data_IF_521191907463
#
_entry.id   IF_521191907463
#
_cell.length_a   1.000
_cell.length_b   1.000
_cell.length_c   1.000
_cell.angle_alpha   90.00
_cell.angle_beta   90.00
_cell.angle_gamma   90.00
#
_symmetry.space_group_name_H-M   'P 1'
#
loop_
_entity.id
_entity.type
_entity.pdbx_description
1 polymer ?
#
# COMPACT_ATOMS: atom_id res chain seq x y z
N UNK A 1 22.19 5.73 -12.95
CA UNK A 1 20.90 6.38 -12.28
C UNK A 1 20.09 4.77 -12.01
N UNK A 2 19.67 4.28 -13.73
CA UNK A 2 18.61 3.12 -13.70
C UNK A 2 18.90 2.29 -12.91
N UNK A 3 19.82 2.11 -12.69
CA UNK A 3 20.21 0.99 -11.42
C UNK A 3 19.36 0.44 -10.58
N UNK A 4 19.19 1.79 -9.66
CA UNK A 4 18.83 1.69 -8.28
C UNK A 4 17.33 1.49 -8.23
N UNK A 5 16.41 1.73 -9.24
CA UNK A 5 15.05 1.50 -9.19
C UNK A 5 14.18 0.00 -9.78
N UNK A 6 15.42 -0.66 -10.60
CA UNK A 6 14.80 -1.65 -11.60
C UNK A 6 14.08 -2.89 -10.40
N UNK A 7 14.35 -2.88 -9.41
CA UNK A 7 14.02 -4.19 -8.71
C UNK A 7 12.72 -3.79 -7.05
N UNK A 8 12.23 -2.68 -7.64
CA UNK A 8 11.24 -2.23 -6.22
C UNK A 8 9.96 -2.36 -6.90
N UNK A 9 8.90 -2.48 -5.88
CA UNK A 9 7.70 -2.14 -6.53
C UNK A 9 7.17 -0.46 -6.40
N UNK A 10 6.02 -0.55 -7.23
CA UNK A 10 5.46 1.02 -6.70
C UNK A 10 5.31 1.05 -4.81
N UNK A 11 4.32 -0.04 -4.46
CA UNK A 11 4.40 0.27 -2.69
C UNK A 11 5.35 0.02 -1.59
N UNK A 12 6.52 -0.56 -2.63
CA UNK A 12 7.79 -0.30 -1.60
C UNK A 12 8.23 0.91 -1.44
N UNK A 13 8.51 1.66 -3.03
CA UNK A 13 9.09 2.86 -3.41
C UNK A 13 8.30 3.66 -2.24
N UNK A 14 6.52 3.84 -2.64
CA UNK A 14 5.99 4.44 -1.69
C UNK A 14 5.84 4.64 -0.15
N UNK A 15 5.82 3.48 0.57
CA UNK A 15 6.79 3.69 2.04
C UNK A 15 8.24 3.85 1.98
N UNK A 16 8.78 3.81 1.32
CA UNK A 16 10.16 3.93 1.32
C UNK A 16 9.94 5.54 1.30
N UNK A 17 9.05 6.39 0.55
CA UNK A 17 8.90 7.62 0.71
C UNK A 17 8.68 8.36 2.19
N UNK A 18 7.30 7.11 2.77
CA UNK A 18 7.13 7.27 4.09
C UNK A 18 7.22 7.35 4.94
N UNK A 19 8.77 6.72 5.19
CA UNK A 19 9.55 6.31 6.23
C UNK A 19 10.82 7.86 6.30
N UNK A 20 11.08 7.83 4.72
CA UNK A 20 11.91 9.39 4.60
C UNK A 20 11.18 10.30 5.08
N UNK A 21 9.87 10.91 5.18
CA UNK A 21 8.88 11.56 5.63
C UNK A 21 8.84 11.72 7.31
N UNK A 22 8.48 10.44 7.72
CA UNK A 22 8.47 10.64 8.76
C UNK A 22 9.74 10.74 9.95
N UNK A 23 10.80 10.67 9.00
CA UNK A 23 12.34 10.90 10.08
C UNK A 23 12.67 12.39 9.67
N UNK A 24 11.70 13.01 8.65
CA UNK A 24 12.13 14.58 8.78
C UNK A 24 11.13 15.30 9.30
N UNK A 25 9.89 14.99 9.63
CA UNK A 25 9.44 15.43 10.88
C UNK A 25 9.37 15.46 11.97
N UNK A 26 8.97 17.02 12.81
CA UNK A 26 9.26 17.37 14.35
C UNK A 26 8.22 16.96 14.96
N UNK A 27 7.21 16.86 14.13
CA UNK A 27 5.47 16.46 14.70
C UNK A 27 5.47 15.43 15.03
N UNK A 28 6.20 14.18 14.96
CA UNK A 28 6.16 12.89 15.04
C UNK A 28 6.56 12.58 16.56
N UNK A 29 5.07 11.33 16.83
CA UNK A 29 5.62 10.50 18.35
C UNK A 29 5.45 8.78 17.84
N UNK A 30 6.07 7.75 18.67
CA UNK A 30 5.81 7.06 18.05
C UNK A 30 5.25 6.08 19.42
N UNK A 31 4.31 5.67 19.66
CA UNK A 31 3.37 5.07 20.58
C UNK A 31 3.29 3.03 20.41
N UNK A 32 3.07 2.69 21.63
CA UNK A 32 2.64 1.45 21.90
C UNK A 32 1.97 1.24 23.09
N UNK A 33 1.21 0.19 23.05
CA UNK A 33 0.27 0.08 24.24
C UNK A 33 -0.09 -1.66 24.67
N UNK A 34 0.23 -1.97 26.23
CA UNK A 34 -0.21 -3.53 26.50
C UNK A 34 -1.71 -3.69 26.75
N UNK A 35 -2.32 -4.81 26.77
CA UNK A 35 -3.93 -4.61 26.60
C UNK A 35 -3.78 -5.83 27.65
N UNK A 36 -5.27 -6.07 28.04
CA UNK A 36 -5.97 -7.19 28.75
C UNK A 36 -6.12 -8.27 27.90
N UNK A 37 -5.90 -8.16 26.54
CA UNK A 37 -6.81 -9.13 25.68
C UNK A 37 -6.45 -8.30 24.32
N UNK A 38 -7.12 -9.43 23.32
CA UNK A 38 -7.05 -8.91 21.98
C UNK A 38 -8.09 -7.78 21.25
N UNK A 39 -9.67 -7.89 21.96
CA UNK A 39 -10.78 -7.54 21.63
C UNK A 39 -11.57 -7.90 22.93
N UNK A 40 -12.64 -6.91 23.02
CA UNK A 40 -13.19 -6.45 24.40
C UNK A 40 -11.96 -6.40 25.37
N UNK A 41 -11.07 -5.05 25.22
CA UNK A 41 -10.43 -4.93 26.24
C UNK A 41 -9.63 -3.75 26.71
N UNK A 42 -9.31 -3.56 27.79
CA UNK A 42 -8.49 -2.74 28.29
C UNK A 42 -6.91 -2.19 28.20
N UNK A 43 -6.53 -1.08 28.31
CA UNK A 43 -5.06 -0.55 28.14
C UNK A 43 -4.84 -0.92 29.65
N UNK A 44 -3.54 -1.78 29.67
CA UNK A 44 -2.72 -1.54 31.18
C UNK A 44 -1.64 -1.03 31.11
N UNK A 45 -0.86 -0.64 30.30
CA UNK A 45 0.24 0.20 29.92
C UNK A 45 0.08 0.80 28.44
N UNK A 46 0.83 2.08 29.01
CA UNK A 46 0.73 2.95 27.30
C UNK A 46 1.98 3.91 27.53
N UNK A 47 2.77 3.96 26.81
CA UNK A 47 3.77 4.33 25.96
C UNK A 47 4.33 5.39 25.26
N UNK A 48 4.83 6.86 24.99
CA UNK A 48 5.29 7.53 24.37
C UNK A 48 6.56 7.56 23.90
N UNK A 49 7.44 8.00 22.90
CA UNK A 49 8.44 8.42 22.57
C UNK A 49 8.53 9.61 21.37
N UNK A 50 9.33 10.35 21.62
CA UNK A 50 9.63 11.00 20.40
C UNK A 50 10.98 9.97 19.66
N UNK A 51 10.78 10.62 18.23
CA UNK A 51 12.09 10.44 17.06
C UNK A 51 13.41 10.23 17.69
N UNK A 52 13.91 10.82 18.82
CA UNK A 52 14.83 10.86 19.50
C UNK A 52 15.17 9.34 20.06
N UNK A 53 13.95 9.22 20.72
CA UNK A 53 13.90 8.10 21.43
C UNK A 53 13.52 8.19 22.99
N UNK A 54 13.47 9.40 23.22
CA UNK A 54 13.04 10.82 24.43
C UNK A 54 11.58 10.27 25.28
N UNK A 55 11.18 9.47 26.07
CA UNK A 55 10.07 9.39 26.56
C UNK A 55 8.86 10.65 27.13
N UNK A 56 8.11 10.81 25.96
CA UNK A 56 6.99 11.81 26.79
C UNK A 56 5.82 10.94 27.16
N UNK A 57 5.45 9.96 27.27
CA UNK A 57 4.70 9.56 28.12
C UNK A 57 4.96 7.85 28.62
N UNK A 58 4.85 7.69 29.43
CA UNK A 58 4.87 6.24 29.80
C UNK A 58 4.25 5.44 31.41
N UNK A 59 3.08 5.14 31.66
CA UNK A 59 1.69 4.78 32.29
C UNK A 59 1.65 3.45 32.33
N UNK A 60 1.85 2.66 33.81
CA UNK A 60 0.59 1.99 33.75
C UNK A 60 -0.99 2.34 33.97
N UNK A 61 -1.83 1.64 33.62
CA UNK A 61 -3.20 1.69 33.51
C UNK A 61 -3.60 0.90 34.58
N UNK A 62 -4.88 1.29 35.28
CA UNK A 62 -5.87 0.61 36.07
C UNK A 62 -6.74 0.19 35.15
N UNK A 63 -7.03 -0.91 34.50
CA UNK A 63 -8.46 -2.02 34.00
C UNK A 63 -9.45 -1.50 35.20
N UNK A 64 -10.49 -1.81 34.43
CA UNK A 64 -11.72 -2.07 35.11
C UNK A 64 -12.08 -3.48 35.69
N UNK A 65 -11.27 -4.30 34.88
CA UNK A 65 -11.30 -5.63 35.22
C UNK A 65 -10.13 -6.23 35.02
N UNK A 66 -9.73 -7.43 35.93
CA UNK A 66 -8.60 -7.92 36.14
C UNK A 66 -8.01 -8.08 35.08
N UNK A 67 -6.81 -8.47 35.23
CA UNK A 67 -5.66 -8.37 33.83
C UNK A 67 -5.78 -9.95 33.36
N UNK A 68 -6.40 -10.80 33.03
CA UNK A 68 -6.46 -12.42 32.58
C UNK A 68 -5.10 -12.71 32.63
N UNK A 69 -4.76 -13.59 32.97
CA UNK A 69 -3.43 -14.81 32.72
C UNK A 69 -2.69 -15.11 31.40
N UNK A 70 -3.66 -15.34 30.53
CA UNK A 70 -3.33 -14.91 28.97
C UNK A 70 -2.52 -13.68 28.72
N UNK A 71 -3.05 -12.66 28.69
CA UNK A 71 -2.22 -11.43 28.84
C UNK A 71 -0.93 -11.15 29.66
N UNK A 72 -1.21 -11.57 30.96
CA UNK A 72 -0.15 -11.44 31.71
C UNK A 72 1.11 -12.53 31.31
N UNK A 73 0.90 -13.70 30.75
CA UNK A 73 2.10 -14.76 29.71
C UNK A 73 2.88 -13.96 28.75
N UNK A 74 2.27 -12.80 28.23
CA UNK A 74 2.79 -12.17 26.93
C UNK A 74 3.38 -11.17 27.83
N UNK A 75 2.86 -9.78 28.20
CA UNK A 75 4.17 -8.99 28.65
C UNK A 75 4.37 -8.82 30.11
N UNK A 76 3.87 -9.72 30.79
CA UNK A 76 4.40 -9.74 32.38
C UNK A 76 3.77 -8.86 33.21
N UNK A 77 2.70 -8.11 32.89
CA UNK A 77 1.96 -7.08 33.86
C UNK A 77 0.83 -7.75 34.50
N UNK A 78 0.87 -7.63 35.91
CA UNK A 78 -0.60 -8.15 36.56
C UNK A 78 -1.62 -7.16 37.42
N UNK A 79 -2.00 -7.47 38.17
CA UNK A 79 -3.39 -6.46 39.18
C UNK A 79 -2.63 -6.05 40.13
N UNK A 80 -1.08 -6.10 40.67
CA UNK A 80 -0.78 -5.88 41.94
C UNK A 80 0.45 -5.11 41.33
N UNK A 81 1.01 -4.64 40.06
CA UNK A 81 1.51 -3.55 39.47
C UNK A 81 0.50 -2.52 39.11
N UNK A 82 -0.87 -2.65 38.69
CA UNK A 82 -1.80 -1.92 38.30
C UNK A 82 -2.42 -1.04 39.10
N UNK A 83 -2.59 -1.87 40.33
CA UNK A 83 -3.41 -1.24 41.26
C UNK A 83 -3.76 -0.24 41.73
N UNK A 84 -2.67 0.57 41.70
CA UNK A 84 -2.72 1.99 42.24
C UNK A 84 -1.79 3.14 41.09
N UNK A 85 -2.44 2.48 40.16
CA UNK A 85 -2.12 3.40 38.90
C UNK A 85 -3.46 4.57 38.47
N UNK A 86 -3.34 4.97 37.49
CA UNK A 86 -4.57 6.27 37.08
C UNK A 86 -5.16 5.00 36.37
N UNK A 87 -6.66 5.45 36.13
CA UNK A 87 -7.92 4.84 35.41
C UNK A 87 -7.41 5.44 34.14
N UNK A 88 -7.99 4.64 32.92
CA UNK A 88 -7.91 5.25 31.41
C UNK A 88 -8.04 6.57 31.63
N UNK A 89 -9.13 7.01 32.17
CA UNK A 89 -10.09 8.88 31.95
C UNK A 89 -8.60 9.38 32.32
N UNK A 90 -8.53 9.12 33.54
CA UNK A 90 -6.79 10.33 34.22
C UNK A 90 -5.87 10.29 33.46
N UNK A 91 -5.62 8.95 33.07
CA UNK A 91 -4.10 8.53 31.87
C UNK A 91 -4.46 9.42 30.43
N UNK A 92 -5.65 9.05 30.00
CA UNK A 92 -6.06 10.34 28.64
C UNK A 92 -6.44 11.61 28.71
N UNK A 93 -6.44 12.40 30.01
CA UNK A 93 -6.01 13.80 30.28
C UNK A 93 -4.98 13.97 30.10
N UNK A 94 -3.49 13.07 30.69
CA UNK A 94 -2.55 13.58 30.58
C UNK A 94 -1.75 13.15 29.01
N UNK A 95 -2.12 11.98 28.52
CA UNK A 95 -1.82 11.82 26.90
C UNK A 95 -1.61 12.37 25.86
N UNK A 96 -3.50 12.71 26.04
CA UNK A 96 -4.03 13.42 24.86
C UNK A 96 -3.20 15.00 24.16
N UNK A 97 -2.78 15.80 25.40
CA UNK A 97 -2.33 16.88 24.98
C UNK A 97 -0.76 16.45 24.21
N UNK A 98 0.02 15.48 24.67
CA UNK A 98 1.02 14.86 24.15
C UNK A 98 0.79 13.89 22.62
N UNK A 99 -0.31 13.81 22.11
CA UNK A 99 -0.83 13.34 20.82
C UNK A 99 -0.93 13.61 19.95
N UNK A 100 -2.13 15.12 19.89
CA UNK A 100 -2.91 16.17 19.87
C UNK A 100 -1.77 16.99 18.76
N UNK A 101 -2.19 17.11 17.60
CA UNK A 101 -1.93 17.73 16.70
C UNK A 101 -0.37 16.94 15.97
N UNK A 102 -0.09 15.63 16.33
CA UNK A 102 0.84 14.98 15.89
C UNK A 102 0.96 13.91 15.35
N UNK A 103 1.58 13.59 14.40
CA UNK A 103 1.47 12.09 13.39
C UNK A 103 1.69 11.19 14.87
N UNK A 104 0.96 9.82 15.04
CA UNK A 104 1.26 8.94 16.34
C UNK A 104 1.33 7.77 15.12
N UNK A 105 2.92 7.17 15.10
CA UNK A 105 3.55 5.94 14.40
C UNK A 105 3.37 5.08 15.47
N UNK A 106 2.36 4.16 15.09
CA UNK A 106 2.21 2.67 15.88
C UNK A 106 2.84 1.62 15.19
N UNK A 107 2.85 0.27 15.30
CA UNK A 107 3.56 -0.59 15.00
C UNK A 107 2.38 -1.01 14.64
N UNK A 108 1.09 -1.31 15.17
CA UNK A 108 -0.32 -1.94 14.69
C UNK A 108 -1.27 -0.92 14.99
N UNK A 109 -1.39 0.05 14.09
CA UNK A 109 -2.59 1.64 14.76
C UNK A 109 -3.68 1.49 14.48
N UNK A 110 -4.11 0.35 13.71
CA UNK A 110 -5.49 0.11 14.02
C UNK A 110 -5.70 -0.58 15.75
N UNK A 111 -5.09 -1.55 16.22
CA UNK A 111 -4.91 -2.21 17.31
C UNK A 111 -5.29 -1.17 18.19
N UNK A 112 -4.24 -0.39 18.20
CA UNK A 112 -4.05 0.53 19.56
C UNK A 112 -5.18 1.76 19.11
N UNK A 113 -5.65 2.22 18.38
CA UNK A 113 -6.41 3.20 18.24
C UNK A 113 -7.38 2.51 18.60
N UNK A 114 -8.53 1.54 17.90
CA UNK A 114 -9.28 0.91 18.55
C UNK A 114 -9.62 0.92 20.45
N UNK A 115 -8.21 0.27 20.98
CA UNK A 115 -7.86 0.38 21.97
C UNK A 115 -7.74 1.24 23.22
N UNK A 116 -7.88 2.67 22.63
CA UNK A 116 -7.90 3.79 23.31
C UNK A 116 -9.38 3.93 22.95
N UNK A 117 -9.91 4.23 22.01
CA UNK A 117 -11.39 3.92 22.09
C UNK A 117 -12.13 3.01 23.11
N UNK A 118 -11.99 1.79 23.07
CA UNK A 118 -12.42 0.73 23.64
C UNK A 118 -12.23 0.97 25.39
N UNK A 119 -11.30 1.48 25.38
CA UNK A 119 -10.96 1.78 27.28
C UNK A 119 -11.86 2.47 27.54
N UNK A 120 -12.45 3.09 27.09
CA UNK A 120 -13.61 4.08 27.49
C UNK A 120 -14.93 3.25 27.25
N UNK A 121 -14.96 2.56 27.03
CA UNK A 121 -16.30 1.28 26.56
C UNK A 121 -17.35 1.32 27.96
N UNK A 122 -16.77 0.90 28.94
CA UNK A 122 -17.31 1.33 30.62
C UNK A 122 -17.54 2.58 31.35
N UNK A 123 -17.61 3.78 30.01
CA UNK A 123 -18.19 4.88 30.36
C UNK A 123 -19.73 5.46 29.67
N UNK A 124 -20.24 6.12 30.63
CA UNK A 124 -21.47 6.82 30.35
C UNK A 124 -21.51 7.37 28.78
N UNK A 125 -22.05 6.71 27.75
CA UNK A 125 -22.44 7.84 26.42
C UNK A 125 -23.10 9.29 26.38
N UNK A 126 -23.93 8.71 27.36
CA UNK A 126 -25.08 10.63 28.15
C UNK A 126 -24.15 11.25 28.02
N UNK A 127 -22.85 10.99 29.05
CA UNK A 127 -21.95 12.25 29.48
C UNK A 127 -21.26 13.04 28.49
N UNK A 128 -21.66 14.16 28.66
CA UNK A 128 -21.25 15.14 27.80
C UNK A 128 -19.14 15.28 27.63
N UNK A 129 -18.59 14.80 28.72
CA UNK A 129 -17.23 15.02 29.32
C UNK A 129 -16.62 13.37 28.28
N UNK A 130 -17.24 12.09 28.10
CA UNK A 130 -17.00 11.11 27.83
C UNK A 130 -17.55 11.74 26.31
N UNK A 131 -18.29 11.88 25.60
CA UNK A 131 -18.31 12.22 23.98
C UNK A 131 -17.15 12.90 23.65
N UNK A 132 -17.13 14.05 24.32
CA UNK A 132 -15.27 14.82 23.75
C UNK A 132 -13.95 13.77 23.67
N UNK A 133 -14.40 12.86 25.15
CA UNK A 133 -12.83 11.74 24.45
C UNK A 133 -12.92 11.01 23.43
N UNK A 134 -14.20 10.44 23.20
CA UNK A 134 -14.20 9.63 22.75
C UNK A 134 -14.21 10.76 20.88
N UNK A 135 -14.20 11.92 20.66
CA UNK A 135 -14.33 12.66 19.54
C UNK A 135 -12.43 12.78 19.63
N UNK A 136 -12.28 13.24 20.49
CA UNK A 136 -10.45 13.28 21.11
C UNK A 136 -9.64 12.15 20.29
N UNK A 137 -10.36 10.99 20.59
CA UNK A 137 -9.54 9.53 20.18
C UNK A 137 -9.32 9.95 18.67
N UNK A 138 -10.72 9.96 18.05
CA UNK A 138 -11.40 10.00 16.54
C UNK A 138 -9.95 11.32 15.83
N UNK A 139 -9.72 12.34 16.58
CA UNK A 139 -8.81 13.14 15.58
C UNK A 139 -6.97 12.79 15.48
N UNK A 140 -6.82 11.91 17.12
CA UNK A 140 -5.72 11.47 16.82
C UNK A 140 -5.49 10.65 15.21
N UNK A 141 -4.07 11.41 14.60
CA UNK A 141 -3.46 10.83 13.74
C UNK A 141 -2.59 10.13 13.27
N UNK A 142 -2.74 8.05 13.40
CA UNK A 142 -2.26 7.28 13.48
C UNK A 142 -1.61 7.21 11.84
N UNK A 143 -0.71 6.48 11.98
CA UNK A 143 0.51 5.51 10.65
C UNK A 143 0.74 4.33 11.56
N UNK A 144 0.80 2.67 10.33
CA UNK A 144 0.90 1.80 10.93
C UNK A 144 2.34 1.82 10.00
N UNK A 145 3.18 1.32 11.24
CA UNK A 145 4.66 1.11 10.66
C UNK A 145 4.91 -0.17 10.46
N UNK A 146 3.83 -1.13 10.91
CA UNK A 146 3.84 -2.49 10.18
C UNK A 146 3.65 -2.90 8.56
N UNK A 147 2.50 -2.21 8.44
CA UNK A 147 1.83 -1.86 7.31
C UNK A 147 2.89 -1.51 5.93
N UNK A 148 3.70 -0.08 6.69
CA UNK A 148 4.33 0.79 5.35
C UNK A 148 5.36 -0.52 5.49
N UNK A 149 6.16 -1.67 6.47
CA UNK A 149 7.07 -1.90 6.60
C UNK A 149 7.02 -3.01 5.75
N UNK A 150 5.73 -3.90 5.42
CA UNK A 150 5.26 -4.78 4.73
C UNK A 150 5.47 -5.05 3.26
N UNK A 151 4.56 -3.02 2.67
CA UNK A 151 4.72 -3.08 1.73
C UNK A 151 6.43 -2.33 1.12
N UNK A 152 7.31 -1.95 2.16
CA UNK A 152 8.54 -1.62 1.71
C UNK A 152 9.20 -2.88 1.14
N UNK A 153 8.92 -3.94 1.82
CA UNK A 153 9.76 -5.55 1.68
C UNK A 153 9.26 -6.17 0.66
N UNK A 154 8.06 -5.67 0.23
CA UNK A 154 7.12 -6.45 -0.91
C UNK A 154 6.62 -7.95 0.06
N UNK A 155 6.22 -7.72 1.07
CA UNK A 155 5.56 -9.10 1.61
C UNK A 155 4.25 -9.20 1.49
N UNK A 156 3.49 -9.95 1.40
CA UNK A 156 2.20 -10.60 1.07
C UNK A 156 1.40 -10.92 2.30
N UNK A 157 2.37 -10.78 3.29
CA UNK A 157 1.55 -11.18 4.83
C UNK A 157 2.18 -10.04 6.01
N UNK A 158 1.33 -9.60 6.93
CA UNK A 158 1.83 -8.93 7.92
C UNK A 158 3.72 -9.64 8.42
N UNK A 159 3.80 -8.13 9.28
CA UNK A 159 5.08 -8.64 9.44
C UNK A 159 5.33 -8.67 10.67
N UNK A 160 6.03 -9.20 12.01
CA UNK A 160 6.16 -8.73 13.56
C UNK A 160 6.90 -8.26 13.61
N UNK A 161 6.75 -7.11 14.60
CA UNK A 161 8.06 -6.52 15.08
C UNK A 161 9.39 -6.76 15.89
N UNK A 162 9.42 -8.05 15.95
CA UNK A 162 10.67 -8.76 16.33
C UNK A 162 11.21 -9.01 15.33
N UNK A 163 10.75 -9.17 14.10
CA UNK A 163 11.11 -9.46 12.64
C UNK A 163 11.89 -8.21 12.28
N UNK A 164 10.95 -7.19 12.16
CA UNK A 164 11.09 -6.16 11.78
C UNK A 164 12.28 -5.63 12.09
N UNK A 165 12.42 -5.49 13.21
CA UNK A 165 13.42 -4.71 14.13
C UNK A 165 15.10 -5.77 14.54
N UNK A 166 14.42 -7.01 14.06
CA UNK A 166 15.42 -8.01 13.94
C UNK A 166 16.22 -8.48 15.34
N UNK A 167 15.38 -8.45 16.54
CA UNK A 167 15.42 -8.61 18.01
C UNK A 167 14.06 -8.85 18.97
N UNK A 168 14.58 -9.83 19.58
CA UNK A 168 13.34 -10.28 20.75
C UNK A 168 13.00 -8.42 21.75
N UNK A 169 11.65 -8.31 21.90
CA UNK A 169 11.07 -7.45 22.63
C UNK A 169 10.39 -8.19 23.41
N UNK A 170 10.63 -7.00 24.60
CA UNK A 170 10.13 -7.31 26.15
C UNK A 170 8.37 -8.07 26.74
N UNK A 171 7.79 -7.25 25.19
CA UNK A 171 6.17 -6.77 25.30
C UNK A 171 6.03 -5.78 26.69
N UNK A 172 6.34 -4.76 26.45
CA UNK A 172 6.48 -3.32 27.54
C UNK A 172 6.28 -2.84 26.71
N UNK A 173 5.08 -1.73 26.62
CA UNK A 173 4.89 -0.69 26.28
C UNK A 173 6.32 0.14 25.50
N UNK A 174 7.01 0.25 26.76
CA UNK A 174 8.28 1.33 26.20
C UNK A 174 9.64 0.64 25.22
N UNK A 175 9.58 -0.84 25.61
CA UNK A 175 10.64 -1.87 24.80
C UNK A 175 10.48 -1.95 23.14
N UNK A 176 8.76 -1.69 22.82
CA UNK A 176 7.78 -2.10 21.65
C UNK A 176 8.20 -0.72 21.13
N UNK A 177 7.86 0.77 21.59
CA UNK A 177 8.09 1.85 20.87
C UNK A 177 9.47 1.87 20.89
N UNK A 178 10.51 1.33 21.26
CA UNK A 178 11.82 1.95 21.00
C UNK A 178 12.37 0.76 19.59
N UNK A 179 11.71 -0.06 19.80
CA UNK A 179 11.89 -1.13 18.46
C UNK A 179 11.07 -1.21 17.50
N UNK A 180 9.68 -0.43 17.38
CA UNK A 180 9.34 0.46 16.46
C UNK A 180 9.92 1.77 15.97
N UNK A 181 10.49 2.48 17.13
CA UNK A 181 11.54 3.64 16.46
C UNK A 181 12.53 2.78 15.88
N UNK A 182 13.26 2.05 15.88
CA UNK A 182 14.36 1.44 14.95
C UNK A 182 13.86 1.23 14.06
N UNK A 183 12.79 0.08 13.59
CA UNK A 183 12.44 -0.18 12.24
C UNK A 183 12.41 1.55 12.18
N UNK A 184 11.69 1.85 12.13
CA UNK A 184 11.45 3.90 11.67
C UNK A 184 12.84 4.33 10.80
N UNK A 185 14.39 4.40 11.75
CA UNK A 185 15.38 4.68 11.64
C UNK A 185 16.26 4.06 11.03
N UNK A 186 15.93 2.61 11.23
CA UNK A 186 16.47 1.62 9.80
C UNK A 186 16.21 1.59 8.32
N UNK A 187 14.60 1.72 8.44
CA UNK A 187 14.49 2.33 7.19
C UNK A 187 14.49 3.88 6.56
N UNK A 188 15.39 4.29 6.99
CA UNK A 188 15.55 6.04 6.54
C UNK A 188 16.96 5.68 5.71
N UNK A 189 16.20 6.13 4.32
CA UNK A 189 16.96 6.30 3.29
C UNK A 189 16.72 7.52 2.29
N UNK A 190 17.54 8.92 2.63
CA UNK A 190 17.20 10.20 1.90
C UNK A 190 17.96 10.36 0.72
N UNK A 191 18.67 9.01 -0.03
CA UNK A 191 19.02 8.95 -1.00
C UNK A 191 18.14 8.50 -2.10
N UNK A 192 16.96 7.70 -1.51
CA UNK A 192 15.42 7.90 -2.74
C UNK A 192 14.44 9.14 -2.65
N UNK A 193 14.59 9.35 -3.57
CA UNK A 193 13.87 10.51 -3.76
C UNK A 193 12.48 11.00 -4.37
N UNK A 194 11.65 12.47 -4.17
CA UNK A 194 10.27 12.08 -5.29
C UNK A 194 10.31 11.61 -6.38
N UNK A 195 11.48 12.28 -7.35
CA UNK A 195 11.81 12.05 -8.33
C UNK A 195 12.06 10.66 -8.72
N UNK A 196 12.77 9.89 -8.15
CA UNK A 196 13.02 8.56 -8.16
C UNK A 196 11.60 7.64 -7.92
N UNK A 197 10.81 7.71 -7.33
CA UNK A 197 9.45 6.98 -7.64
C UNK A 197 8.67 7.82 -9.06
N UNK A 198 8.85 9.02 -8.66
CA UNK A 198 8.18 9.38 -10.36
C UNK A 198 8.36 8.55 -11.22
N UNK A 199 9.43 8.59 -11.04
CA UNK A 199 10.58 7.64 -12.67
C UNK A 199 10.25 6.48 -12.59
N UNK A 200 10.24 5.72 -10.97
CA UNK A 200 9.79 4.26 -11.41
C UNK A 200 8.37 4.12 -11.81
N UNK A 201 7.08 5.17 -11.46
CA UNK A 201 5.98 5.34 -11.75
C UNK A 201 5.69 5.27 -13.63
N UNK A 202 6.49 6.37 -14.23
CA UNK A 202 6.58 6.79 -15.52
C UNK A 202 7.08 5.41 -16.25
N UNK A 203 7.91 4.78 -15.73
CA UNK A 203 8.75 3.25 -16.30
C UNK A 203 7.66 2.06 -16.22
N UNK A 204 6.65 1.85 -14.93
CA UNK A 204 5.75 1.00 -14.91
C UNK A 204 4.12 1.18 -15.79
N UNK A 205 3.88 2.47 -15.96
CA UNK A 205 3.28 2.87 -16.89
C UNK A 205 3.68 2.72 -18.54
N UNK A 206 4.90 2.47 -18.70
CA UNK A 206 5.36 2.63 -20.18
C UNK A 206 5.31 0.82 -20.51
N UNK A 207 5.88 0.71 -19.26
CA UNK A 207 6.11 -1.08 -19.61
C UNK A 207 4.64 -1.39 -19.57
N UNK A 208 3.60 -0.91 -19.25
CA UNK A 208 2.08 -1.67 -19.54
C UNK A 208 1.81 -1.14 -20.53
N UNK A 209 2.22 -0.08 -20.94
CA UNK A 209 1.51 0.36 -22.22
C UNK A 209 2.20 -0.62 -23.64
N UNK A 210 3.64 -0.84 -23.43
CA UNK A 210 4.33 -1.82 -24.51
C UNK A 210 3.59 -2.96 -24.18
N UNK A 211 3.15 -3.38 -23.25
CA UNK A 211 2.88 -4.91 -23.16
C UNK A 211 1.17 -4.92 -23.80
N UNK A 212 0.50 -3.96 -23.74
CA UNK A 212 -1.02 -3.58 -24.65
C UNK A 212 -0.36 -3.83 -25.60
N UNK A 213 0.53 -2.83 -26.63
CA UNK A 213 0.91 -2.75 -27.55
C UNK A 213 1.33 -4.14 -28.24
N UNK A 214 2.06 -5.03 -28.07
CA UNK A 214 2.31 -5.98 -28.09
C UNK A 214 0.79 -7.02 -28.02
N UNK A 215 0.14 -6.56 -27.52
CA UNK A 215 -0.95 -7.63 -27.30
C UNK A 215 -1.51 -7.52 -28.76
N UNK A 216 -2.12 -5.87 -28.79
CA UNK A 216 -2.71 -5.15 -30.04
C UNK A 216 -1.84 -5.84 -31.26
N UNK A 217 -1.20 -5.96 -31.65
CA UNK A 217 0.32 -6.36 -32.67
C UNK A 217 -0.52 -8.01 -33.22
N UNK A 218 -0.39 -8.73 -31.88
CA UNK A 218 -0.83 -9.86 -31.79
C UNK A 218 -2.28 -9.95 -32.33
N UNK A 219 -3.23 -9.33 -32.02
CA UNK A 219 -4.50 -9.46 -32.60
C UNK A 219 -4.84 -8.96 -34.13
N UNK A 220 -4.10 -7.55 -34.24
CA UNK A 220 -3.91 -7.03 -35.56
C UNK A 220 -3.48 -8.34 -36.40
N UNK A 221 -2.51 -9.04 -36.33
CA UNK A 221 -1.75 -10.08 -37.21
C UNK A 221 -2.88 -11.08 -37.32
N UNK A 222 -3.61 -11.54 -36.13
CA UNK A 222 -4.92 -12.53 -36.31
C UNK A 222 -6.08 -12.17 -37.40
N UNK A 223 -6.53 -10.92 -36.95
CA UNK A 223 -7.55 -10.81 -38.20
C UNK A 223 -6.91 -10.20 -39.38
N UNK A 224 -5.79 -9.84 -39.91
CA UNK A 224 -5.12 -9.62 -41.09
C UNK A 224 -5.50 -11.07 -41.70
N UNK A 225 -4.70 -12.16 -40.76
CA UNK A 225 -4.92 -13.81 -41.46
C UNK A 225 -5.82 -13.58 -41.89
N UNK A 226 -7.24 -14.02 -40.91
CA UNK A 226 -8.38 -14.03 -41.22
C UNK A 226 -9.17 -13.36 -42.41
N UNK A 227 -8.84 -12.39 -42.55
CA UNK A 227 -8.97 -11.45 -44.10
C UNK A 227 -8.74 -12.22 -44.85
N UNK A 228 -7.26 -12.41 -45.36
CA UNK A 228 -6.79 -13.25 -46.37
C UNK A 228 -7.15 -14.24 -46.42
N UNK A 229 -7.69 -15.19 -45.37
CA UNK A 229 -8.34 -16.45 -45.27
C UNK A 229 -9.96 -16.22 -46.59
N UNK A 230 -10.81 -15.19 -46.19
CA UNK A 230 -12.00 -15.21 -46.22
C UNK A 230 -11.84 -14.53 -48.22
N UNK A 231 -10.95 -13.73 -47.96
CA UNK A 231 -10.83 -13.14 -49.53
C UNK A 231 -10.27 -14.02 -50.24
N UNK A 232 -9.74 -14.91 -50.10
CA UNK A 232 -9.15 -16.49 -50.77
C UNK A 232 -10.79 -17.37 -50.99
N UNK A 233 -11.21 -17.06 -50.09
CA UNK A 233 -12.62 -17.82 -50.06
C UNK A 233 -13.90 -17.05 -50.85
N UNK A 234 -13.70 -16.04 -50.84
CA UNK A 234 -14.91 -14.92 -51.82
C UNK A 234 -14.29 -15.09 -53.16
N UNK A 235 -13.25 -15.48 -53.77
CA UNK A 235 -12.57 -15.88 -55.11
C UNK A 235 -12.87 -16.77 -55.55
N UNK A 236 -13.02 -17.85 -54.29
CA UNK A 236 -13.24 -19.38 -55.07
C UNK A 236 -14.67 -19.21 -55.65
N UNK A 237 -15.50 -18.46 -54.46
CA UNK A 237 -17.25 -18.57 -54.70
C UNK A 237 -17.59 -17.59 -56.09
N UNK A 238 -16.72 -16.44 -56.42
CA UNK A 238 -16.46 -15.51 -57.89
C UNK A 238 -16.87 -16.22 -58.43
N UNK A 239 -15.62 -17.51 -58.72
CA UNK A 239 -14.79 -18.34 -59.75
C UNK A 239 -16.13 -19.54 -60.22
N UNK A 240 -16.82 -19.85 -59.43
CA UNK A 240 -17.92 -20.78 -59.09
C UNK A 240 -18.75 -19.93 -59.84
N UNK A 241 -19.71 -18.85 -58.76
CA UNK A 241 -20.38 -18.13 -60.09
C UNK A 241 -20.52 -17.98 -61.45
N UNK A 242 -18.97 -17.14 -62.02
CA UNK A 242 -19.09 -17.31 -63.27
C UNK A 242 -18.55 -18.39 -64.42
N UNK A 243 -18.05 -19.91 -63.78
CA UNK A 243 -18.24 -21.20 -64.33
C UNK A 243 -19.68 -21.87 -64.50
N UNK A 244 -20.70 -21.43 -63.95
CA UNK A 244 -22.06 -21.57 -63.88
C UNK A 244 -22.90 -20.56 -64.79
N UNK A 245 -22.19 -19.71 -65.37
CA UNK A 245 -23.44 -19.00 -66.14
C UNK A 245 -22.61 -18.80 -67.53
N UNK A 246 -21.58 -19.48 -68.22
CA UNK A 246 -20.82 -19.76 -69.49
C UNK A 246 -21.75 -20.74 -69.98
N UNK A 247 -23.61 -20.37 -70.33
CA UNK A 247 -23.76 -21.00 -71.39
C UNK A 247 -24.96 -19.63 -72.12
N UNK A 248 -25.38 -19.24 -73.02
CA UNK A 248 -25.99 -18.62 -73.48
C UNK A 248 -25.60 -16.90 -73.03
N UNK A 249 -24.74 -15.74 -73.84
CA UNK A 249 -25.40 -15.59 -75.10
C UNK A 249 -24.36 -14.60 -75.43
N UNK A 250 -24.58 -14.00 -76.83
CA UNK A 250 -23.50 -13.51 -77.60
C UNK A 250 -23.69 -12.07 -77.61
N UNK A 251 -22.22 -10.87 -77.64
CA UNK A 251 -21.88 -9.75 -78.38
C UNK A 251 -21.62 -8.64 -77.70
N UNK A 252 -20.72 -7.81 -77.63
CA UNK A 252 -20.45 -6.49 -77.38
C UNK A 252 -19.82 -5.77 -76.58
N UNK A 253 -18.32 -5.40 -76.75
CA UNK A 253 -17.96 -3.92 -76.47
C UNK A 253 -17.72 -3.23 -74.96
N UNK A 254 -16.06 -3.20 -75.29
CA UNK A 254 -15.01 -2.24 -74.37
C UNK A 254 -15.96 -1.27 -72.63
N UNK A 255 -14.96 -1.84 -72.26
CA UNK A 255 -14.19 -0.48 -71.74
C UNK A 255 -13.73 -0.35 -70.39
N UNK A 256 -12.84 0.03 -69.96
CA UNK A 256 -11.61 0.07 -69.00
C UNK A 256 -11.61 -0.63 -67.97
N UNK A 257 -10.31 -0.48 -67.47
CA UNK A 257 -9.09 -0.78 -66.29
C UNK A 257 -10.07 0.16 -65.35
N UNK A 258 -9.71 -0.40 -63.82
CA UNK A 258 -9.93 0.58 -62.65
C UNK A 258 -8.93 -0.67 -62.05
N UNK A 259 -8.00 0.59 -61.44
CA UNK A 259 -6.89 0.09 -60.33
C UNK A 259 -7.31 0.70 -59.01
N UNK A 260 -7.86 0.11 -57.95
CA UNK A 260 -8.76 0.27 -56.60
C UNK A 260 -6.54 0.92 -56.00
N UNK A 261 -5.88 0.53 -56.00
CA UNK A 261 -4.51 1.09 -55.21
C UNK A 261 -3.33 1.77 -55.59
N UNK A 262 -3.83 3.14 -56.57
CA UNK A 262 -3.06 4.10 -56.45
C UNK A 262 -2.71 4.93 -55.41
N UNK A 263 -2.62 4.97 -54.27
CA UNK A 263 -1.69 5.70 -53.66
C UNK A 263 -0.69 5.07 -52.84
N UNK A 264 0.23 6.19 -53.23
CA UNK A 264 1.40 6.28 -52.77
C UNK A 264 1.53 6.26 -51.41
N UNK A 265 2.67 5.54 -50.41
CA UNK A 265 3.33 5.96 -49.97
C UNK A 265 4.78 4.93 -49.20
N UNK A 266 5.70 5.62 -49.09
CA UNK A 266 7.57 4.71 -49.13
C UNK A 266 6.89 3.55 -48.28
N UNK A 267 8.13 3.14 -48.17
CA UNK A 267 8.20 1.97 -47.21
C UNK A 267 9.18 2.76 -46.10
N UNK A 268 8.80 2.97 -45.11
CA UNK A 268 9.44 3.31 -43.85
C UNK A 268 9.81 1.98 -43.53
N UNK A 269 11.33 1.36 -43.73
CA UNK A 269 12.35 0.54 -43.37
C UNK A 269 12.13 0.93 -41.97
N UNK A 270 11.75 0.40 -40.53
CA UNK A 270 12.50 -0.01 -39.46
C UNK A 270 12.92 -1.35 -39.35
N UNK A 271 14.08 -1.71 -39.52
CA UNK A 271 15.15 -2.51 -39.17
C UNK A 271 14.93 -2.71 -37.73
N UNK A 272 14.95 -3.58 -36.96
CA UNK A 272 14.83 -3.79 -35.22
C UNK A 272 16.12 -3.06 -34.80
N UNK A 273 16.64 -2.74 -35.11
CA UNK A 273 18.44 -2.00 -34.60
C UNK A 273 17.98 -0.73 -34.14
N UNK A 274 17.31 0.55 -34.41
CA UNK A 274 16.63 1.60 -34.40
C UNK A 274 16.09 2.22 -32.77
N UNK A 275 16.21 1.37 -32.15
CA UNK A 275 15.35 1.62 -30.61
C UNK A 275 17.23 1.97 -29.86
N UNK A 276 17.31 3.55 -29.50
CA UNK A 276 18.22 4.01 -28.27
C UNK A 276 18.12 4.15 -27.12
N UNK A 277 18.64 3.07 -26.13
CA UNK A 277 18.65 2.88 -24.73
C UNK A 277 17.14 2.60 -23.81
#
# INVERSE_FOLDING_TARGET
MFHKIKNMSLESAKAQLLFNEWNQREDVVVLDSETTGLWDAEICEIAVIDLQGNSLFNSFVKPVHPIPYEAYKIHGINDDMVKHSPGWLETWDKLYPILKDKLVLIYNDEFDHRLMHESFATCDLNDEVFREKLQQVKEIQTACVMRTYTDLIDSSTWVKLTFACGHSTKHRAMSDCRATLEVIKNNYKPDFTETDYKQLKLMEAFESTTKRIRSLNRTIKALSQEQSELLAEQEKIILLLEGNFGEDNAESEVAATYDPFEVVSRPLDLSDDDLPF
#
